data_IF_953941832445
#
_entry.id   IF_953941832445
#
_cell.length_a   1.000
_cell.length_b   1.000
_cell.length_c   1.000
_cell.angle_alpha   90.00
_cell.angle_beta   90.00
_cell.angle_gamma   90.00
#
_symmetry.space_group_name_H-M   'P 1'
#
loop_
_entity.id
_entity.type
_entity.pdbx_description
1 polymer ?
#
# COMPACT_ATOMS: atom_id res chain seq x y z
N UNK A 1 -20.17 16.79 -19.98
CA UNK A 1 -19.02 17.56 -19.94
C UNK A 1 -18.53 17.38 -18.36
N UNK A 2 -19.24 17.10 -17.34
CA UNK A 2 -18.67 16.92 -16.26
C UNK A 2 -17.96 15.38 -16.16
N UNK A 3 -18.82 14.82 -16.14
CA UNK A 3 -18.15 13.16 -16.65
C UNK A 3 -17.34 13.17 -17.59
N UNK A 4 -17.09 13.43 -18.78
CA UNK A 4 -15.80 13.73 -19.24
C UNK A 4 -15.05 14.20 -19.19
N UNK A 5 -14.46 15.19 -18.32
CA UNK A 5 -13.74 15.65 -17.20
C UNK A 5 -13.34 14.99 -15.97
N UNK A 6 -13.99 14.75 -15.37
CA UNK A 6 -13.83 13.52 -14.61
C UNK A 6 -12.98 12.03 -15.34
N UNK A 7 -13.66 11.64 -15.97
CA UNK A 7 -13.34 10.17 -17.14
C UNK A 7 -11.59 10.74 -17.33
N UNK A 8 -11.39 11.80 -17.58
CA UNK A 8 -10.12 12.79 -18.39
C UNK A 8 -9.10 12.70 -17.24
N UNK A 9 -9.37 13.46 -16.20
CA UNK A 9 -8.81 13.49 -15.09
C UNK A 9 -8.44 12.15 -14.29
N UNK A 10 -8.94 11.12 -14.23
CA UNK A 10 -8.87 9.57 -13.83
C UNK A 10 -7.82 9.27 -14.69
N UNK A 11 -7.49 9.11 -15.86
CA UNK A 11 -6.80 8.66 -16.68
C UNK A 11 -5.43 9.30 -16.63
N UNK A 12 -5.35 10.66 -16.35
CA UNK A 12 -4.47 11.34 -16.25
C UNK A 12 -3.18 11.10 -14.82
N UNK A 13 -3.98 10.79 -13.98
CA UNK A 13 -3.38 10.58 -13.15
C UNK A 13 -3.60 8.79 -12.69
N UNK A 14 -3.06 8.19 -13.55
CA UNK A 14 -3.69 6.55 -13.43
C UNK A 14 -2.37 5.73 -13.21
N UNK A 15 -0.73 6.20 -13.46
CA UNK A 15 0.08 5.63 -13.39
C UNK A 15 0.80 6.34 -12.20
N UNK A 16 1.27 5.15 -11.16
CA UNK A 16 1.53 5.70 -10.13
C UNK A 16 2.87 4.39 -9.66
N UNK A 17 3.54 4.80 -8.39
CA UNK A 17 5.10 4.22 -7.74
C UNK A 17 4.66 4.30 -6.45
N UNK A 18 4.91 3.31 -5.67
CA UNK A 18 5.12 3.43 -4.31
C UNK A 18 6.47 2.94 -3.65
N UNK A 19 6.95 3.63 -2.67
CA UNK A 19 8.05 4.04 -2.29
C UNK A 19 8.13 4.58 -0.55
N UNK A 20 8.94 4.15 0.24
CA UNK A 20 9.60 5.02 1.29
C UNK A 20 10.39 5.58 1.22
N UNK A 21 10.39 6.68 0.54
CA UNK A 21 11.57 7.81 0.04
C UNK A 21 11.94 8.18 1.69
N UNK A 22 11.60 8.59 2.28
CA UNK A 22 12.37 8.69 3.78
C UNK A 22 13.04 8.23 4.33
N UNK A 23 12.89 6.73 4.23
CA UNK A 23 13.60 5.72 4.64
C UNK A 23 14.63 5.57 4.07
N UNK A 24 14.47 5.67 2.67
CA UNK A 24 15.25 5.37 1.77
C UNK A 24 16.49 6.39 1.90
N UNK A 25 16.23 7.88 1.77
CA UNK A 25 17.22 8.87 2.53
C UNK A 25 17.74 8.12 3.45
N UNK A 26 17.51 7.67 4.92
CA UNK A 26 18.29 7.18 6.11
C UNK A 26 19.37 6.34 5.19
N UNK A 27 18.96 5.17 4.51
CA UNK A 27 19.64 3.97 4.37
C UNK A 27 20.86 4.12 3.21
N UNK A 28 20.54 5.22 2.23
CA UNK A 28 21.60 5.21 0.94
C UNK A 28 22.29 6.24 1.11
N UNK A 29 21.48 7.48 1.95
CA UNK A 29 21.95 9.23 2.07
C UNK A 29 21.71 9.85 0.83
N UNK A 30 20.73 9.49 0.13
CA UNK A 30 20.34 10.26 -1.30
C UNK A 30 19.46 10.87 -0.75
N UNK A 31 19.35 12.21 -0.77
CA UNK A 31 17.77 13.08 -0.52
C UNK A 31 16.58 12.63 -0.99
N UNK A 32 15.70 12.05 -0.42
CA UNK A 32 13.92 11.83 -0.76
C UNK A 32 13.10 12.23 -1.94
N UNK A 33 13.78 13.75 -1.78
CA UNK A 33 13.25 14.31 -2.93
C UNK A 33 13.88 14.33 -4.19
N UNK A 34 14.71 13.56 -4.47
CA UNK A 34 15.73 13.70 -5.92
C UNK A 34 15.46 12.00 -6.32
N UNK A 35 14.95 11.52 -5.53
CA UNK A 35 14.13 10.07 -5.97
C UNK A 35 12.60 10.13 -6.88
N UNK A 36 12.04 11.37 -6.69
CA UNK A 36 10.88 11.86 -7.66
C UNK A 36 11.11 12.05 -8.49
N UNK A 37 12.34 12.51 -9.14
CA UNK A 37 12.82 12.82 -10.45
C UNK A 37 12.84 11.44 -11.18
N UNK A 38 13.36 10.43 -10.58
CA UNK A 38 13.05 8.97 -11.18
C UNK A 38 11.03 9.11 -11.63
N UNK A 39 10.48 9.13 -10.73
CA UNK A 39 8.87 9.22 -11.13
C UNK A 39 8.61 9.95 -11.75
N UNK A 40 8.96 11.09 -11.71
CA UNK A 40 8.83 11.92 -12.95
C UNK A 40 9.03 11.51 -14.06
N UNK A 41 10.45 10.96 -14.60
CA UNK A 41 10.73 10.28 -15.83
C UNK A 41 10.25 9.38 -16.19
N UNK A 42 9.66 8.61 -15.46
CA UNK A 42 8.66 7.48 -15.69
C UNK A 42 7.40 7.87 -16.21
N UNK A 43 7.45 9.68 -16.46
CA UNK A 43 5.56 9.93 -16.80
C UNK A 43 4.88 9.49 -15.69
N UNK A 44 4.68 9.05 -14.60
CA UNK A 44 3.96 9.15 -13.51
C UNK A 44 3.23 9.98 -13.02
N UNK A 45 2.22 10.07 -12.30
CA UNK A 45 1.09 11.24 -12.11
C UNK A 45 1.03 10.76 -10.57
N UNK A 46 1.26 9.90 -10.07
CA UNK A 46 1.02 9.75 -8.80
C UNK A 46 1.92 9.04 -7.69
N UNK A 47 2.19 9.23 -6.65
CA UNK A 47 3.45 8.35 -5.70
C UNK A 47 2.44 8.22 -4.34
N UNK A 48 2.74 7.07 -4.11
CA UNK A 48 2.73 6.71 -2.02
C UNK A 48 3.74 6.78 -1.53
N UNK A 49 3.38 7.28 -0.63
CA UNK A 49 4.48 7.61 0.82
C UNK A 49 4.07 6.81 1.98
N UNK A 50 4.81 6.04 2.32
CA UNK A 50 5.05 5.42 3.42
C UNK A 50 5.04 6.92 4.86
N UNK A 51 3.82 7.05 5.36
CA UNK A 51 3.78 8.27 6.39
C UNK A 51 3.46 7.60 7.74
N UNK A 52 4.74 7.00 8.62
CA UNK A 52 4.26 6.45 9.54
C UNK A 52 3.80 6.95 10.82
N UNK A 53 2.76 7.24 11.54
CA UNK A 53 2.49 8.03 12.48
C UNK A 53 3.61 7.97 13.59
N UNK A 54 4.01 6.76 13.77
CA UNK A 54 5.06 6.37 14.77
C UNK A 54 6.11 6.92 14.60
N UNK A 55 6.50 7.22 13.51
CA UNK A 55 7.72 8.08 13.19
C UNK A 55 7.80 9.58 12.79
N UNK A 56 6.24 9.56 12.85
CA UNK A 56 6.36 11.31 12.48
C UNK A 56 5.81 12.60 13.78
N UNK A 57 5.21 11.31 14.52
CA UNK A 57 4.94 12.10 15.68
C UNK A 57 5.53 11.36 17.23
N UNK A 58 5.77 12.12 18.64
CA UNK A 58 6.43 11.33 19.15
C UNK A 58 4.89 10.43 20.50
N UNK A 59 3.69 11.34 20.20
CA UNK A 59 2.51 10.99 20.75
C UNK A 59 1.54 11.33 19.90
N UNK A 60 0.63 11.07 19.90
CA UNK A 60 -0.89 11.40 19.58
C UNK A 60 -0.86 12.73 19.17
N UNK A 61 -0.27 13.15 19.76
CA UNK A 61 -0.53 15.10 19.19
C UNK A 61 0.49 15.74 19.30
N UNK A 62 1.46 15.46 19.50
CA UNK A 62 3.38 15.70 19.68
C UNK A 62 4.11 15.71 18.27
N UNK A 63 4.27 16.46 17.22
CA UNK A 63 4.39 16.26 15.95
C UNK A 63 6.37 16.47 16.62
N UNK A 64 7.08 14.79 15.47
CA UNK A 64 9.03 15.53 15.89
C UNK A 64 9.40 16.54 14.66
N UNK A 65 9.51 17.34 14.81
CA UNK A 65 9.96 18.79 14.63
C UNK A 65 10.75 18.04 12.85
N UNK A 66 11.82 17.59 13.08
CA UNK A 66 13.20 16.71 12.29
C UNK A 66 11.92 16.27 11.26
N UNK A 67 11.22 14.99 11.26
CA UNK A 67 10.27 14.16 10.62
C UNK A 67 9.46 14.82 9.36
N UNK A 68 8.94 15.55 10.35
CA UNK A 68 8.10 16.41 10.05
C UNK A 68 8.38 17.93 8.80
N UNK A 69 9.62 17.84 9.08
CA UNK A 69 11.01 18.80 8.12
C UNK A 69 10.69 17.99 6.83
N UNK A 70 11.42 16.91 7.26
CA UNK A 70 11.68 15.56 6.13
C UNK A 70 10.69 15.61 5.28
N UNK A 71 9.18 15.17 5.30
CA UNK A 71 7.80 15.13 4.89
C UNK A 71 7.60 15.95 3.98
N UNK A 72 7.57 17.05 4.66
CA UNK A 72 7.03 18.13 4.17
C UNK A 72 8.24 18.70 2.88
N UNK A 73 9.22 18.37 2.62
CA UNK A 73 10.31 18.63 1.71
C UNK A 73 9.61 18.11 0.99
N UNK A 74 9.47 16.60 1.16
CA UNK A 74 9.21 15.65 -0.18
C UNK A 74 8.07 15.53 -0.62
N UNK A 75 6.74 16.11 0.25
CA UNK A 75 5.64 16.98 -0.20
C UNK A 75 5.55 17.90 -1.09
N UNK A 76 6.39 19.10 -0.72
CA UNK A 76 6.56 19.75 -1.69
C UNK A 76 7.08 19.49 -2.88
N UNK A 77 8.00 18.76 -2.95
CA UNK A 77 8.64 18.32 -4.23
C UNK A 77 7.81 17.86 -5.11
N UNK A 78 6.92 16.91 -4.68
CA UNK A 78 5.75 16.15 -5.17
C UNK A 78 4.73 17.09 -5.77
N UNK A 79 4.31 18.48 -5.07
CA UNK A 79 3.38 19.25 -5.93
C UNK A 79 4.12 19.93 -7.07
N UNK A 80 5.28 20.55 -6.45
CA UNK A 80 6.19 20.71 -7.87
C UNK A 80 5.94 20.02 -9.02
N UNK A 81 6.23 18.97 -8.75
CA UNK A 81 6.15 17.68 -10.31
C UNK A 81 4.55 17.56 -10.61
N UNK A 82 3.68 17.92 -9.81
CA UNK A 82 2.28 17.58 -9.76
C UNK A 82 1.81 16.15 -9.64
N UNK A 83 1.98 15.95 -8.79
CA UNK A 83 2.18 14.12 -8.08
C UNK A 83 0.61 14.50 -7.26
N UNK A 84 0.18 13.07 -7.37
CA UNK A 84 -1.17 13.25 -6.23
C UNK A 84 -0.64 12.03 -5.85
N UNK A 85 -0.39 12.73 -4.46
CA UNK A 85 -0.15 11.93 -3.24
C UNK A 85 -0.77 11.49 -2.71
N UNK A 86 -0.60 9.33 -2.31
CA UNK A 86 -1.08 8.97 -0.99
C UNK A 86 -0.74 8.66 -0.32
N UNK A 87 -0.74 9.38 1.23
CA UNK A 87 -0.19 8.86 2.32
C UNK A 87 -0.56 7.44 3.60
N UNK A 88 0.17 7.22 3.23
CA UNK A 88 -0.05 5.62 4.15
C UNK A 88 0.94 5.78 5.31
N UNK A 89 -0.05 5.05 6.67
CA UNK A 89 0.34 4.60 7.85
C UNK A 89 -0.55 3.37 8.19
N UNK A 90 0.33 2.22 8.65
CA UNK A 90 0.04 1.02 9.15
C UNK A 90 0.28 1.20 10.68
N UNK A 91 0.97 1.65 11.22
CA UNK A 91 1.45 1.61 12.55
C UNK A 91 0.47 3.01 13.72
N UNK A 92 0.08 2.29 14.73
CA UNK A 92 -0.29 3.78 15.65
C UNK A 92 0.33 3.50 17.04
N UNK A 93 -0.02 4.44 17.92
CA UNK A 93 0.24 4.36 19.18
C UNK A 93 -0.45 3.57 20.11
N UNK A 94 0.02 2.55 21.62
CA UNK A 94 -0.39 2.05 22.03
C UNK A 94 -0.94 2.46 23.51
N UNK A 95 -2.09 2.50 24.35
CA UNK A 95 -1.68 3.00 25.50
C UNK A 95 -0.82 2.36 26.65
N UNK A 96 -0.68 2.58 27.57
CA UNK A 96 0.21 2.69 29.07
C UNK A 96 -0.88 1.18 29.49
N UNK A 97 -0.55 0.18 29.71
CA UNK A 97 -1.05 -1.42 29.87
C UNK A 97 -0.55 -2.45 28.74
N UNK A 98 -0.88 -1.93 27.37
CA UNK A 98 -0.08 -2.81 26.29
C UNK A 98 1.44 -3.07 26.21
N UNK A 99 1.59 -4.05 26.04
CA UNK A 99 2.93 -5.11 25.90
C UNK A 99 3.52 -4.09 24.88
N UNK A 100 3.37 -3.44 23.77
CA UNK A 100 3.91 -2.51 23.10
C UNK A 100 3.44 -0.84 23.25
N UNK A 101 4.22 -0.26 22.73
CA UNK A 101 3.55 0.97 23.23
C UNK A 101 3.22 1.65 21.80
N UNK A 102 3.58 1.74 20.68
CA UNK A 102 3.46 1.76 18.92
C UNK A 102 3.73 0.31 18.24
N UNK A 103 3.19 0.11 17.15
CA UNK A 103 3.26 -0.97 16.41
C UNK A 103 1.47 -1.13 15.41
N UNK A 104 1.79 -2.54 14.85
CA UNK A 104 0.51 -3.02 14.12
C UNK A 104 -0.14 -3.86 14.99
N UNK A 105 0.07 -3.72 16.10
CA UNK A 105 -1.07 -4.54 17.56
C UNK A 105 -2.34 -3.69 18.08
N UNK A 106 -2.79 -4.72 18.24
CA UNK A 106 -4.40 -3.90 19.04
C UNK A 106 -4.59 -4.99 20.57
N UNK A 107 -4.99 -4.45 21.65
CA UNK A 107 -5.45 -5.03 22.74
C UNK A 107 -6.61 -5.94 21.95
N UNK A 108 -7.16 -6.87 22.36
CA UNK A 108 -8.27 -7.90 22.40
C UNK A 108 -9.90 -6.86 22.07
N UNK A 109 -10.38 -6.85 20.91
CA UNK A 109 -11.64 -6.14 21.23
C UNK A 109 -12.21 -5.74 22.13
N UNK A 110 -12.49 -4.93 22.82
CA UNK A 110 -13.33 -4.41 24.32
C UNK A 110 -14.38 -3.45 23.95
N UNK A 111 -15.45 -2.54 23.26
CA UNK A 111 -16.10 -2.01 23.42
C UNK A 111 -16.41 -1.06 24.71
N UNK A 112 -15.67 -1.31 25.91
CA UNK A 112 -16.22 -0.96 27.17
C UNK A 112 -15.28 0.01 27.03
N UNK A 113 -16.45 1.19 27.90
CA UNK A 113 -15.82 2.60 27.77
C UNK A 113 -14.39 2.85 28.87
N UNK A 114 -13.08 3.29 28.64
CA UNK A 114 -12.22 3.27 29.12
C UNK A 114 -11.50 1.91 29.15
N UNK A 115 -11.79 0.62 28.16
CA UNK A 115 -10.97 -0.36 27.75
C UNK A 115 -9.40 0.13 27.24
N UNK A 116 -8.66 -0.62 27.52
CA UNK A 116 -7.26 -0.94 26.52
C UNK A 116 -7.83 -0.30 25.07
N UNK A 117 -8.27 -1.20 24.30
CA UNK A 117 -9.01 -1.08 22.85
C UNK A 117 -9.52 0.01 22.63
N UNK A 118 -10.82 0.48 23.51
CA UNK A 118 -11.07 2.54 22.92
C UNK A 118 -10.14 3.90 23.50
N UNK A 119 -8.86 2.87 24.46
CA UNK A 119 -7.76 3.96 24.30
C UNK A 119 -7.23 4.41 22.85
N UNK A 120 -6.91 2.77 22.36
CA UNK A 120 -6.40 2.71 20.95
C UNK A 120 -6.88 3.57 20.44
N UNK A 121 -7.97 3.18 20.16
CA UNK A 121 -9.05 3.95 18.84
C UNK A 121 -9.03 5.82 19.40
N UNK A 122 -9.16 6.03 20.57
CA UNK A 122 -8.99 7.21 20.63
C UNK A 122 -7.25 7.89 20.61
N UNK A 123 -6.63 7.17 20.52
CA UNK A 123 -4.96 7.76 20.34
C UNK A 123 -5.11 8.08 18.99
N UNK A 124 -5.85 6.93 18.00
CA UNK A 124 -5.55 6.74 16.46
C UNK A 124 -6.21 7.70 16.01
N UNK A 125 -7.84 8.11 16.34
CA UNK A 125 -8.18 9.28 16.00
C UNK A 125 -7.18 11.00 15.90
N UNK A 126 -7.14 10.77 17.20
CA UNK A 126 -6.21 11.69 17.51
C UNK A 126 -5.08 12.23 17.14
N UNK A 127 -3.98 11.24 16.24
CA UNK A 127 -3.03 10.88 15.60
C UNK A 127 -3.38 11.24 13.96
N UNK A 128 -4.43 10.49 13.62
CA UNK A 128 -4.70 10.99 12.26
C UNK A 128 -5.25 12.39 12.18
N UNK A 129 -5.99 12.76 13.02
CA UNK A 129 -6.41 14.13 13.19
C UNK A 129 -4.85 15.26 13.12
N UNK A 130 -3.76 15.12 13.72
CA UNK A 130 -2.86 15.90 14.02
C UNK A 130 -1.74 15.41 12.26
N UNK A 131 -1.86 14.14 11.91
CA UNK A 131 -1.39 14.06 10.57
C UNK A 131 -2.17 14.51 9.82
N UNK A 132 -3.26 14.68 9.21
CA UNK A 132 -3.78 15.41 8.49
C UNK A 132 -3.85 16.98 8.23
N UNK A 133 -3.53 17.29 9.69
CA UNK A 133 -3.60 18.93 9.77
C UNK A 133 -2.18 19.35 9.44
N UNK A 134 -1.19 18.49 9.83
CA UNK A 134 0.63 18.84 9.24
C UNK A 134 0.79 19.14 7.93
N UNK A 135 0.19 17.92 7.25
CA UNK A 135 0.45 17.99 6.00
C UNK A 135 -1.07 17.62 4.80
N UNK A 136 -1.72 19.11 5.07
CA UNK A 136 -2.83 19.14 4.17
C UNK A 136 -2.31 18.67 2.39
N UNK A 137 -0.91 18.92 2.20
CA UNK A 137 -0.21 18.10 0.91
C UNK A 137 -1.21 16.98 0.45
N UNK A 138 -1.38 16.09 1.02
CA UNK A 138 -1.75 14.47 1.10
C UNK A 138 -3.08 14.82 0.50
N UNK A 139 -3.36 14.02 -0.31
CA UNK A 139 -4.36 13.98 -1.38
C UNK A 139 -5.22 12.94 -1.42
N UNK A 140 -4.86 12.22 -0.45
CA UNK A 140 -5.01 10.76 -0.13
C UNK A 140 -4.70 10.13 1.24
N UNK A 141 -5.02 9.87 2.11
CA UNK A 141 -4.95 8.96 3.02
C UNK A 141 -5.55 7.32 2.87
N UNK A 142 -4.30 6.73 2.83
CA UNK A 142 -4.62 5.38 2.75
C UNK A 142 -4.69 4.75 4.70
N UNK A 143 -5.88 4.62 5.05
CA UNK A 143 -5.71 3.78 6.38
C UNK A 143 -5.58 2.21 6.50
N UNK A 144 -4.16 1.93 7.12
CA UNK A 144 -3.71 0.80 6.93
C UNK A 144 -3.11 0.18 5.91
N UNK A 145 -2.69 -1.06 5.98
CA UNK A 145 -2.38 -1.63 4.72
C UNK A 145 -2.35 -3.25 5.40
N UNK A 146 -2.80 -4.34 4.28
CA UNK A 146 -3.29 -5.27 4.08
C UNK A 146 -3.67 -5.84 5.90
N UNK A 147 -4.74 -5.15 6.68
CA UNK A 147 -4.76 -5.45 8.02
C UNK A 147 -5.69 -7.04 7.96
N UNK A 148 -6.13 -7.39 6.49
CA UNK A 148 -6.42 -8.90 6.85
C UNK A 148 -5.28 -9.89 6.64
N UNK A 149 -4.01 -9.70 6.53
CA UNK A 149 -2.83 -10.50 6.85
C UNK A 149 -2.45 -10.22 8.69
N UNK A 150 -1.70 -11.18 9.36
CA UNK A 150 -0.97 -11.31 10.60
C UNK A 150 -0.16 -10.44 10.48
N UNK A 151 0.31 -10.13 9.72
CA UNK A 151 1.87 -9.48 9.42
C UNK A 151 1.16 -7.96 9.69
N UNK A 152 0.03 -7.59 9.54
CA UNK A 152 0.19 -5.94 9.58
C UNK A 152 -1.38 -6.05 10.59
N UNK A 153 -1.56 -7.28 11.57
CA UNK A 153 -2.70 -6.35 12.37
C UNK A 153 -2.58 -8.05 13.37
N UNK A 154 -2.56 -7.65 14.44
CA UNK A 154 -2.19 -8.64 15.14
C UNK A 154 -2.02 -8.59 16.55
N UNK A 155 -2.46 -9.42 17.58
CA UNK A 155 -2.61 -9.26 19.04
C UNK A 155 -1.43 -8.48 19.64
N UNK A 156 -1.97 -7.62 21.04
CA UNK A 156 -0.90 -7.00 21.79
C UNK A 156 0.29 -7.78 22.11
N UNK A 157 1.30 -8.27 20.77
CA UNK A 157 2.36 -8.75 20.93
C UNK A 157 2.67 -8.02 19.68
N UNK A 158 4.12 -8.30 19.33
CA UNK A 158 4.94 -8.18 18.20
C UNK A 158 4.68 -9.37 16.81
N UNK A 159 4.74 -8.55 15.69
CA UNK A 159 5.55 -8.76 15.03
C UNK A 159 6.38 -10.09 14.93
N UNK A 160 7.07 -10.72 15.98
CA UNK A 160 7.60 -11.22 16.23
C UNK A 160 6.61 -12.58 15.80
N UNK A 161 6.89 -13.67 14.85
CA UNK A 161 6.80 -14.98 14.58
C UNK A 161 5.96 -16.06 16.16
N UNK A 162 5.71 -15.55 16.86
CA UNK A 162 4.52 -16.31 17.61
C UNK A 162 2.82 -16.02 17.18
N UNK A 163 3.08 -15.94 16.06
CA UNK A 163 1.45 -16.56 15.39
C UNK A 163 1.10 -17.42 16.01
N UNK A 164 1.42 -17.69 16.98
CA UNK A 164 0.67 -19.34 17.82
C UNK A 164 -0.85 -18.79 18.24
N UNK A 165 -1.57 -17.44 17.96
CA UNK A 165 -2.32 -16.91 18.77
C UNK A 165 -2.41 -15.67 17.87
N UNK A 166 -3.31 -15.73 16.42
CA UNK A 166 -3.27 -14.84 15.90
C UNK A 166 -5.11 -14.45 15.81
N UNK A 167 -5.32 -12.98 15.77
CA UNK A 167 -6.79 -13.10 15.67
C UNK A 167 -7.83 -14.09 14.97
N UNK A 168 -8.78 -13.89 14.69
CA UNK A 168 -9.25 -14.80 13.69
C UNK A 168 -10.00 -13.80 12.57
N UNK A 169 -10.21 -14.31 11.39
CA UNK A 169 -10.72 -13.65 10.48
C UNK A 169 -11.69 -12.92 10.69
N UNK A 170 -12.55 -13.37 11.53
CA UNK A 170 -13.67 -12.24 11.95
C UNK A 170 -13.23 -11.28 12.37
N UNK A 171 -12.61 -11.68 13.60
CA UNK A 171 -11.90 -10.68 14.37
C UNK A 171 -11.03 -9.57 13.89
N UNK A 172 -9.93 -9.86 13.23
CA UNK A 172 -9.87 -8.98 12.32
C UNK A 172 -10.56 -7.87 11.26
N UNK A 173 -11.75 -8.62 10.76
CA UNK A 173 -12.08 -7.79 9.87
C UNK A 173 -13.16 -7.10 10.50
N UNK A 174 -13.56 -7.25 12.12
CA UNK A 174 -14.40 -6.20 13.01
C UNK A 174 -13.16 -4.83 13.50
N UNK A 175 -12.22 -5.77 13.44
CA UNK A 175 -10.86 -4.92 14.58
C UNK A 175 -11.03 -3.38 13.40
N UNK A 176 -10.42 -4.12 12.31
CA UNK A 176 -10.24 -3.79 10.79
C UNK A 176 -11.45 -2.19 10.56
N UNK A 177 -13.01 -2.70 10.72
CA UNK A 177 -13.60 -1.91 10.82
C UNK A 177 -13.50 -0.66 11.58
N UNK A 178 -13.53 -1.12 12.77
CA UNK A 178 -13.28 -0.16 14.13
C UNK A 178 -12.42 0.87 13.75
N UNK A 179 -10.45 0.36 13.29
CA UNK A 179 -9.55 0.97 12.73
C UNK A 179 -10.09 2.35 11.56
N UNK A 180 -10.79 1.39 10.51
CA UNK A 180 -11.13 2.31 9.75
C UNK A 180 -12.29 3.44 10.06
N UNK A 181 -13.09 3.49 10.93
CA UNK A 181 -13.81 4.37 11.08
C UNK A 181 -13.61 5.36 11.91
N UNK A 182 -12.62 5.48 12.84
CA UNK A 182 -12.03 6.26 14.07
C UNK A 182 -10.62 7.16 12.83
N UNK A 183 -9.83 6.24 12.06
CA UNK A 183 -8.84 7.03 11.01
C UNK A 183 -9.51 7.94 10.17
N UNK A 184 -10.32 7.48 9.71
CA UNK A 184 -10.96 8.13 8.97
C UNK A 184 -12.13 9.55 9.23
N UNK A 185 -12.65 9.21 10.76
CA UNK A 185 -12.89 10.40 11.08
C UNK A 185 -12.11 11.63 11.97
N UNK A 186 -10.89 10.93 12.59
CA UNK A 186 -9.69 11.96 12.66
C UNK A 186 -8.88 12.09 11.11
N UNK A 187 -8.75 12.15 10.14
CA UNK A 187 -8.77 12.60 9.22
C UNK A 187 -9.26 13.28 8.56
N UNK A 188 -10.41 13.60 8.35
CA UNK A 188 -12.14 14.24 8.17
C UNK A 188 -12.06 15.85 9.42
N UNK A 189 -11.42 15.28 10.44
CA UNK A 189 -11.18 16.28 11.50
C UNK A 189 -10.18 17.11 11.59
N UNK A 190 -9.17 16.57 10.85
CA UNK A 190 -7.76 17.20 10.56
C UNK A 190 -7.68 18.25 9.26
N UNK A 191 -8.11 17.42 7.93
CA UNK A 191 -8.51 17.93 7.10
C UNK A 191 -9.76 17.69 6.33
N UNK A 192 -10.23 18.27 6.36
CA UNK A 192 -12.03 18.08 5.37
C UNK A 192 -12.06 17.45 4.07
N UNK A 193 -10.82 18.29 3.03
CA UNK A 193 -10.33 17.77 2.23
C UNK A 193 -10.16 17.15 1.47
N UNK A 194 -9.20 16.28 2.49
CA UNK A 194 -8.87 15.44 2.30
C UNK A 194 -9.32 13.64 1.72
N UNK A 195 -9.16 13.13 1.08
CA UNK A 195 -10.11 11.89 0.73
C UNK A 195 -9.53 10.22 1.85
N UNK A 196 -10.21 9.55 1.91
CA UNK A 196 -9.88 8.40 2.78
C UNK A 196 -9.79 7.47 2.10
N UNK A 197 -8.54 6.31 1.84
CA UNK A 197 -8.89 4.84 1.31
C UNK A 197 -8.58 4.06 1.99
N UNK A 198 -9.25 2.80 1.94
CA UNK A 198 -9.79 1.93 2.76
C UNK A 198 -8.25 0.96 3.03
N UNK A 199 -8.31 -0.10 3.84
CA UNK A 199 -6.52 -0.46 4.45
C UNK A 199 -6.18 -1.07 3.32
N UNK A 200 -6.54 -1.23 2.38
CA UNK A 200 -6.20 -2.16 0.64
C UNK A 200 -5.76 -3.35 1.48
N UNK A 201 -6.58 -4.45 1.36
CA UNK A 201 -6.61 -6.04 1.36
C UNK A 201 -5.78 -6.49 0.59
N UNK A 202 -4.20 -7.33 0.67
CA UNK A 202 -3.99 -8.32 -0.14
C UNK A 202 -4.63 -9.60 -0.48
N UNK A 203 -3.83 -10.33 -0.75
CA UNK A 203 -3.99 -11.59 -1.41
C UNK A 203 -4.07 -12.11 -0.20
N UNK A 204 -4.99 -12.98 0.32
CA UNK A 204 -4.54 -13.81 1.50
C UNK A 204 -3.78 -14.88 1.06
N UNK A 205 -3.07 -15.22 2.14
CA UNK A 205 -1.97 -16.48 1.76
C UNK A 205 -1.83 -17.56 3.18
N UNK A 206 -2.33 -18.79 3.25
CA UNK A 206 -1.80 -19.51 4.46
C UNK A 206 -0.27 -19.27 5.22
N UNK A 207 0.61 -18.74 4.30
CA UNK A 207 1.57 -18.37 4.75
C UNK A 207 2.26 -17.29 5.49
N UNK A 208 1.47 -15.83 4.97
CA UNK A 208 0.94 -15.20 6.16
C UNK A 208 0.35 -14.76 6.76
N UNK A 209 0.04 -15.98 7.03
CA UNK A 209 -1.36 -15.87 8.52
C UNK A 209 -2.45 -15.10 7.78
N UNK A 210 -3.16 -15.57 6.72
CA UNK A 210 -4.14 -15.51 5.51
C UNK A 210 -5.05 -16.66 6.37
N UNK A 211 -6.45 -15.87 6.32
CA UNK A 211 -7.35 -16.82 7.24
C UNK A 211 -8.66 -16.77 6.19
N UNK A 212 -8.44 -16.65 5.26
CA UNK A 212 -9.16 -17.62 4.09
C UNK A 212 -9.68 -18.72 4.34
N UNK A 213 -10.89 -19.44 4.30
CA UNK A 213 -11.53 -20.62 4.35
C UNK A 213 -10.79 -21.68 3.34
N UNK A 214 -10.36 -22.52 3.43
CA UNK A 214 -9.31 -23.21 2.88
C UNK A 214 -9.80 -23.85 1.15
N UNK A 215 -11.30 -23.72 1.00
CA UNK A 215 -12.16 -23.98 -0.13
C UNK A 215 -12.14 -22.70 -0.96
N UNK A 216 -11.66 -21.65 -0.56
CA UNK A 216 -11.08 -20.71 -1.53
C UNK A 216 -10.36 -20.23 -2.12
N UNK A 217 -9.96 -20.34 -3.32
CA UNK A 217 -8.98 -19.15 -3.85
C UNK A 217 -8.03 -18.22 -3.53
N UNK A 218 -6.98 -18.44 -3.23
CA UNK A 218 -5.88 -17.41 -2.39
C UNK A 218 -6.39 -16.32 -3.17
N UNK A 219 -6.44 -15.88 -4.82
CA UNK A 219 -7.04 -15.11 -5.75
C UNK A 219 -8.33 -13.84 -4.89
N UNK A 220 -8.63 -14.83 -4.64
CA UNK A 220 -10.08 -13.96 -4.47
C UNK A 220 -10.21 -13.57 -2.66
N UNK A 221 -9.52 -13.51 -2.05
CA UNK A 221 -9.06 -13.06 -0.96
C UNK A 221 -9.50 -11.62 -0.35
N UNK A 222 -9.29 -11.03 -1.52
CA UNK A 222 -9.40 -9.26 -1.32
C UNK A 222 -10.99 -9.50 -1.28
N UNK A 223 -11.80 -10.07 -2.52
CA UNK A 223 -13.46 -10.00 -2.72
C UNK A 223 -13.73 -10.42 -1.39
N UNK A 224 -13.27 -11.69 -0.69
CA UNK A 224 -13.64 -12.10 0.57
C UNK A 224 -13.55 -10.76 1.77
N UNK A 225 -12.63 -10.34 1.79
CA UNK A 225 -11.97 -9.40 2.64
C UNK A 225 -13.27 -7.96 2.80
N UNK A 226 -13.77 -7.50 1.40
CA UNK A 226 -14.27 -6.37 1.21
C UNK A 226 -15.72 -7.21 1.38
N UNK A 227 -16.61 -8.27 1.46
CA UNK A 227 -17.78 -8.97 1.04
C UNK A 227 -17.96 -9.05 2.74
N UNK A 228 -16.86 -9.46 3.56
CA UNK A 228 -16.96 -9.04 5.20
C UNK A 228 -17.40 -7.78 5.86
N UNK A 229 -15.96 -7.00 4.96
CA UNK A 229 -16.14 -5.07 5.38
C UNK A 229 -17.30 -4.69 5.11
N UNK A 230 -18.17 -4.91 3.86
CA UNK A 230 -19.76 -4.20 3.73
C UNK A 230 -20.66 -4.44 4.05
N UNK A 231 -20.39 -6.45 4.43
CA UNK A 231 -21.75 -7.13 5.28
C UNK A 231 -21.67 -6.37 6.93
N UNK A 232 -20.74 -6.07 7.47
CA UNK A 232 -20.52 -5.27 8.43
C UNK A 232 -21.01 -3.88 8.74
N UNK A 233 -20.61 -2.88 7.93
CA UNK A 233 -21.28 -2.09 7.15
C UNK A 233 -22.88 -1.84 6.91
N UNK A 234 -23.46 -2.38 6.21
CA UNK A 234 -24.93 -2.88 5.77
C UNK A 234 -25.42 -3.76 7.22
N UNK A 235 -24.78 -4.35 8.14
CA UNK A 235 -25.64 -4.68 9.75
C UNK A 235 -26.16 -3.56 10.20
N UNK A 236 -25.69 -2.41 10.44
CA UNK A 236 -26.13 -1.33 11.00
C UNK A 236 -25.26 -1.29 12.71
N UNK A 237 -24.17 -2.74 13.09
CA UNK A 237 -24.11 -2.84 14.49
C UNK A 237 -22.89 -2.01 14.72
N UNK A 238 -22.20 -1.52 13.67
CA UNK A 238 -21.06 -1.03 13.58
C UNK A 238 -21.27 0.58 14.35
N UNK A 239 -20.24 1.19 13.63
CA UNK A 239 -20.27 3.05 14.29
C UNK A 239 -21.25 3.21 13.03
N UNK A 240 -21.11 3.21 12.14
CA UNK A 240 -21.95 3.16 10.95
C UNK A 240 -22.67 2.72 9.97
N UNK A 241 -23.88 2.58 9.30
CA UNK A 241 -24.26 1.43 8.07
C UNK A 241 -24.02 2.50 6.64
N UNK A 242 -23.32 3.49 6.87
CA UNK A 242 -22.81 4.24 5.67
C UNK A 242 -21.19 4.00 5.77
N UNK A 243 -20.65 3.35 4.35
CA UNK A 243 -19.36 3.04 3.65
C UNK A 243 -19.01 4.76 3.48
N UNK A 244 -19.48 5.50 3.59
CA UNK A 244 -19.03 6.85 3.57
C UNK A 244 -18.43 7.61 4.71
N UNK A 245 -18.79 6.91 5.87
CA UNK A 245 -18.14 7.18 7.13
C UNK A 245 -16.60 6.44 7.28
N UNK A 246 -16.43 5.57 6.60
CA UNK A 246 -15.22 4.64 6.50
C UNK A 246 -13.88 5.51 5.58
N UNK A 247 -14.55 5.33 4.01
CA UNK A 247 -13.73 5.81 3.44
C UNK A 247 -14.71 6.40 2.13
N UNK A 248 -13.82 6.74 1.42
CA UNK A 248 -14.23 7.44 0.05
C UNK A 248 -13.96 6.83 -1.18
N UNK A 249 -12.49 5.93 -1.26
CA UNK A 249 -11.94 5.55 -2.37
C UNK A 249 -11.82 4.08 -1.56
N UNK A 250 -12.06 2.96 -2.19
CA UNK A 250 -11.22 1.28 -2.12
C UNK A 250 -10.28 1.48 -2.71
N UNK A 251 -9.68 0.74 -1.88
CA UNK A 251 -8.18 0.27 -2.39
C UNK A 251 -7.81 -1.05 -2.20
N UNK A 252 -6.82 -2.02 -2.81
CA UNK A 252 -6.44 -3.41 -2.76
C UNK A 252 -5.16 -3.39 -3.09
N UNK A 253 -4.45 -4.60 -3.05
CA UNK A 253 -3.34 -5.27 -3.78
C UNK A 253 -3.44 -6.35 -4.61
N UNK A 254 -3.67 -5.99 -5.75
CA UNK A 254 -3.93 -7.31 -6.55
C UNK A 254 -2.58 -7.94 -7.03
N UNK A 255 -2.11 -8.30 -6.17
CA UNK A 255 -0.69 -9.11 -6.68
C UNK A 255 -1.24 -10.86 -7.31
N UNK A 256 -0.75 -11.28 -8.07
CA UNK A 256 -1.17 -12.42 -8.28
C UNK A 256 -0.32 -14.02 -8.19
N UNK A 257 0.51 -13.46 -7.08
CA UNK A 257 1.30 -14.63 -6.39
C UNK A 257 0.97 -14.41 -5.22
N UNK A 258 1.86 -15.38 -4.79
CA UNK A 258 1.93 -15.88 -3.30
C UNK A 258 3.22 -15.94 -2.81
N UNK A 259 4.13 -15.54 -2.02
CA UNK A 259 5.18 -15.89 -1.08
C UNK A 259 5.71 -17.40 -1.00
N UNK A 260 4.43 -18.09 -0.86
CA UNK A 260 4.37 -19.96 -0.79
C UNK A 260 4.67 -20.40 -2.41
N UNK A 261 3.70 -19.53 -3.16
CA UNK A 261 3.82 -20.08 -4.51
C UNK A 261 5.48 -20.61 -4.92
N UNK A 262 5.70 -19.03 -4.60
CA UNK A 262 7.25 -18.53 -4.99
C UNK A 262 8.36 -19.48 -4.05
N UNK A 263 8.22 -19.94 -2.70
CA UNK A 263 9.04 -20.92 -2.74
C UNK A 263 8.64 -22.42 -2.27
N UNK A 264 7.53 -22.64 -3.06
CA UNK A 264 7.24 -24.00 -3.63
C UNK A 264 7.67 -24.74 -5.05
N UNK A 265 7.61 -23.60 -5.60
CA UNK A 265 7.69 -23.96 -7.08
C UNK A 265 8.42 -22.52 -7.69
N UNK A 266 9.35 -22.28 -8.00
CA UNK A 266 9.76 -21.24 -8.76
C UNK A 266 9.32 -21.10 -10.10
N UNK A 267 9.04 -22.17 -10.27
CA UNK A 267 8.48 -22.12 -11.38
C UNK A 267 6.22 -22.13 -12.00
N UNK A 268 6.13 -22.09 -10.98
CA UNK A 268 4.63 -21.51 -10.54
C UNK A 268 4.15 -20.42 -11.24
N UNK A 269 4.90 -19.17 -11.09
CA UNK A 269 4.51 -18.14 -11.81
C UNK A 269 4.62 -18.35 -13.28
N UNK A 270 5.58 -19.24 -13.62
CA UNK A 270 6.12 -19.14 -14.88
C UNK A 270 4.88 -20.69 -15.58
N UNK A 271 4.33 -20.58 -15.00
CA UNK A 271 3.06 -21.59 -15.49
C UNK A 271 2.03 -21.19 -15.05
N UNK A 272 1.95 -19.76 -15.09
CA UNK A 272 0.62 -19.43 -15.12
C UNK A 272 0.86 -18.63 -16.71
N UNK A 273 -0.26 -19.51 -17.45
CA UNK A 273 -0.10 -19.16 -18.86
C UNK A 273 -0.81 -18.04 -19.21
N UNK A 274 -1.96 -17.30 -17.95
CA UNK A 274 -2.32 -15.90 -18.83
C UNK A 274 -2.83 -15.40 -17.17
N UNK A 275 -1.69 -14.99 -16.64
CA UNK A 275 -1.47 -13.76 -15.25
C UNK A 275 -2.55 -13.01 -15.46
N UNK A 276 -2.48 -12.39 -16.26
CA UNK A 276 -3.60 -11.08 -16.86
C UNK A 276 -4.97 -11.41 -16.97
N UNK A 277 -5.20 -12.31 -17.07
CA UNK A 277 -6.91 -13.18 -16.98
C UNK A 277 -7.05 -12.98 -15.73
N UNK A 278 -6.39 -13.67 -14.54
CA UNK A 278 -6.41 -14.32 -12.98
C UNK A 278 -6.75 -12.97 -12.52
N UNK A 279 -5.77 -11.74 -12.76
CA UNK A 279 -5.90 -10.52 -12.21
C UNK A 279 -7.06 -9.66 -12.99
N UNK A 280 -7.48 -10.12 -13.79
CA UNK A 280 -8.68 -9.11 -14.41
C UNK A 280 -9.97 -9.74 -12.88
N UNK A 281 -10.03 -11.08 -13.25
CA UNK A 281 -11.47 -11.83 -12.60
C UNK A 281 -10.76 -11.59 -11.27
N UNK A 282 -10.15 -11.44 -10.69
CA UNK A 282 -10.30 -11.39 -9.48
C UNK A 282 -10.26 -9.74 -9.18
N UNK A 283 -10.06 -8.67 -9.91
CA UNK A 283 -9.94 -7.62 -9.78
C UNK A 283 -11.89 -6.88 -9.91
N UNK A 284 -12.45 -7.46 -11.04
CA UNK A 284 -13.42 -7.67 -11.24
C UNK A 284 -14.64 -8.00 -10.10
N UNK A 285 -14.49 -9.59 -9.31
CA UNK A 285 -14.70 -10.37 -8.14
C UNK A 285 -14.82 -8.98 -6.86
N UNK A 286 -13.64 -8.32 -7.11
CA UNK A 286 -13.67 -7.30 -6.01
C UNK A 286 -14.88 -6.21 -5.55
N UNK A 287 -14.57 -5.91 -7.30
CA UNK A 287 -15.68 -4.62 -7.84
C UNK A 287 -16.99 -5.07 -7.85
N UNK A 288 -16.94 -6.04 -8.24
CA UNK A 288 -18.68 -6.84 -8.22
C UNK A 288 -19.52 -6.68 -6.54
N UNK A 289 -18.35 -6.95 -5.60
CA UNK A 289 -18.52 -6.56 -4.15
C UNK A 289 -19.16 -5.30 -4.05
N UNK A 290 -18.17 -4.25 -4.38
CA UNK A 290 -18.41 -3.00 -4.18
C UNK A 290 -20.17 -2.30 -4.72
N UNK A 291 -20.16 -3.19 -5.67
CA UNK A 291 -21.38 -2.93 -6.75
C UNK A 291 -22.61 -3.59 -6.18
N UNK A 292 -22.28 -4.53 -5.12
CA UNK A 292 -23.62 -5.74 -4.34
C UNK A 292 -23.89 -4.37 -3.27
N UNK A 293 -22.61 -3.83 -2.68
CA UNK A 293 -23.48 -3.02 -1.57
C UNK A 293 -24.00 -2.00 -1.62
N UNK A 294 -23.60 -1.18 -2.75
CA UNK A 294 -24.42 0.14 -3.56
C UNK A 294 -23.11 1.17 -3.96
N UNK A 295 -21.72 0.71 -3.99
CA UNK A 295 -20.60 1.23 -4.42
C UNK A 295 -20.24 1.14 -5.71
N UNK A 296 -20.91 0.66 -5.69
CA UNK A 296 -20.10 0.49 -7.54
C UNK A 296 -19.73 2.21 -8.65
N UNK A 297 -19.86 3.53 -7.70
CA UNK A 297 -19.40 4.49 -8.42
C UNK A 297 -18.26 5.17 -7.30
N UNK A 298 -17.99 4.26 -6.49
CA UNK A 298 -16.48 4.73 -6.09
C UNK A 298 -15.59 4.40 -6.52
N UNK A 299 -14.82 5.30 -7.03
CA UNK A 299 -13.32 5.02 -6.80
C UNK A 299 -12.54 4.04 -6.93
N UNK A 300 -11.24 3.46 -7.36
CA UNK A 300 -10.44 2.17 -7.05
C UNK A 300 -9.53 2.44 -7.35
N UNK A 301 -8.33 2.69 -5.78
CA UNK A 301 -6.84 3.07 -6.37
C UNK A 301 -5.85 1.52 -5.62
N UNK A 302 -5.24 0.68 -6.77
CA UNK A 302 -4.21 -0.32 -6.50
C UNK A 302 -3.37 0.37 -6.08
N UNK A 303 -2.46 0.09 -4.55
CA UNK A 303 -1.77 1.11 -3.72
C UNK A 303 -0.79 0.08 -4.06
N UNK A 304 -0.68 -0.92 -4.28
CA UNK A 304 0.37 -2.03 -4.83
C UNK A 304 0.14 -2.64 -5.63
N UNK A 305 1.15 -2.82 -6.54
CA UNK A 305 1.17 -4.02 -7.78
C UNK A 305 2.32 -4.38 -8.31
N UNK A 306 2.80 -5.55 -8.58
CA UNK A 306 3.80 -5.58 -9.32
C UNK A 306 4.83 -6.93 -9.19
N UNK A 307 6.03 -7.43 -10.29
CA UNK A 307 6.43 -8.62 -9.66
C UNK A 307 8.20 -8.52 -9.55
N UNK A 308 8.28 -9.25 -9.06
CA UNK A 308 9.81 -9.54 -8.61
C UNK A 308 10.57 -10.63 -9.56
N UNK A 309 11.40 -10.30 -9.56
CA UNK A 309 12.35 -11.38 -10.84
C UNK A 309 13.48 -12.47 -10.30
N UNK A 310 13.57 -11.74 -8.50
CA UNK A 310 14.48 -12.06 -7.85
C UNK A 310 15.67 -12.59 -8.21
N UNK A 311 16.16 -10.98 -9.11
CA UNK A 311 17.14 -10.60 -9.95
C UNK A 311 18.05 -11.71 -10.79
N UNK A 312 16.71 -12.50 -10.94
CA UNK A 312 17.30 -13.58 -12.62
C UNK A 312 16.59 -12.47 -13.73
N UNK A 313 17.42 -12.40 -14.93
CA UNK A 313 17.37 -11.45 -15.88
C UNK A 313 16.01 -11.80 -17.11
N UNK A 314 15.91 -13.52 -17.20
CA UNK A 314 14.79 -14.20 -18.11
C UNK A 314 13.56 -13.72 -16.97
N UNK A 315 13.92 -13.28 -15.85
CA UNK A 315 12.06 -13.59 -15.43
C UNK A 315 11.84 -12.01 -15.33
N UNK A 316 12.99 -11.12 -15.55
CA UNK A 316 12.57 -9.68 -15.22
C UNK A 316 11.90 -9.52 -16.77
N UNK A 317 12.32 -9.81 -18.16
CA UNK A 317 11.80 -9.59 -19.46
C UNK A 317 10.47 -10.61 -19.37
N UNK A 318 10.36 -11.00 -18.82
CA UNK A 318 9.11 -11.90 -18.57
C UNK A 318 7.88 -11.05 -17.81
N UNK A 319 8.61 -10.49 -17.00
CA UNK A 319 7.96 -9.97 -15.67
C UNK A 319 7.34 -7.81 -17.08
N UNK A 320 8.25 -8.20 -17.03
CA UNK A 320 8.20 -5.97 -18.08
C UNK A 320 6.88 -7.02 -18.90
N UNK A 321 7.23 -7.22 -19.93
CA UNK A 321 5.98 -7.80 -20.00
C UNK A 321 4.24 -7.97 -20.08
N UNK A 322 4.52 -8.71 -18.68
CA UNK A 322 2.86 -9.17 -17.80
C UNK A 322 2.72 -8.11 -17.21
N UNK A 323 3.59 -6.40 -16.62
CA UNK A 323 3.53 -5.56 -15.77
C UNK A 323 2.60 -4.95 -17.00
N UNK A 324 3.20 -4.70 -18.08
CA UNK A 324 2.58 -3.90 -19.38
C UNK A 324 1.29 -4.86 -19.42
N UNK A 325 1.28 -5.68 -19.71
CA UNK A 325 -0.24 -6.25 -20.25
C UNK A 325 -1.43 -5.71 -18.74
N UNK A 326 -0.63 -6.24 -17.99
CA UNK A 326 -1.95 -5.65 -16.19
C UNK A 326 -2.05 -4.03 -16.19
N UNK A 327 -0.72 -3.25 -16.23
CA UNK A 327 -1.22 -2.07 -16.15
C UNK A 327 -2.11 -1.63 -17.64
N UNK A 328 -1.94 -2.31 -19.04
CA UNK A 328 -2.87 -1.78 -19.79
C UNK A 328 -4.82 -2.05 -19.28
N UNK A 329 -4.94 -3.35 -18.81
CA UNK A 329 -5.82 -4.05 -18.86
C UNK A 329 -6.40 -3.38 -17.70
N UNK A 330 -5.76 -2.58 -16.36
CA UNK A 330 -6.32 -2.07 -15.15
C UNK A 330 -6.84 -0.63 -15.61
N UNK A 331 -5.58 0.06 -16.83
CA UNK A 331 -6.13 1.34 -17.28
C UNK A 331 -7.51 1.57 -18.21
N UNK A 332 -7.68 0.00 -18.44
CA UNK A 332 -9.33 0.07 -19.90
C UNK A 332 -10.20 -0.66 -18.38
N UNK A 333 -10.08 -0.61 -17.12
CA UNK A 333 -11.20 -0.41 -16.57
C UNK A 333 -11.87 0.32 -15.86
N UNK A 334 -12.87 0.80 -15.97
CA UNK A 334 -13.69 2.38 -16.05
C UNK A 334 -13.46 2.59 -14.01
N UNK A 335 -13.67 1.94 -13.27
CA UNK A 335 -14.11 1.93 -11.79
C UNK A 335 -11.79 2.31 -11.34
N UNK A 336 -11.03 1.64 -12.26
CA UNK A 336 -9.59 2.18 -11.25
C UNK A 336 -9.21 3.51 -11.78
N UNK A 337 -9.20 4.26 -10.72
CA UNK A 337 -8.27 6.04 -11.02
C UNK A 337 -6.68 5.56 -10.98
N UNK A 338 -6.12 4.71 -10.36
CA UNK A 338 -4.73 4.61 -10.24
C UNK A 338 -4.23 3.70 -9.99
N UNK A 339 -2.70 2.76 -10.18
CA UNK A 339 -2.13 2.16 -9.61
C UNK A 339 -0.99 2.34 -9.38
N UNK A 340 -0.52 1.66 -8.42
CA UNK A 340 1.26 2.30 -7.74
C UNK A 340 1.41 1.04 -8.28
N UNK A 341 3.01 1.57 -8.67
CA UNK A 341 3.90 -0.23 -9.29
C UNK A 341 4.59 0.19 -7.84
N UNK A 342 4.59 -1.29 -7.15
CA UNK A 342 5.40 -1.99 -5.68
C UNK A 342 6.79 -2.29 -6.50
N UNK A 343 8.11 -1.52 -6.94
CA UNK A 343 8.42 -0.64 -6.29
C UNK A 343 9.10 0.23 -6.73
N UNK A 344 9.70 1.52 -6.48
CA UNK A 344 10.65 2.12 -7.58
C UNK A 344 12.00 1.62 -7.49
N UNK A 345 12.53 1.30 -6.39
CA UNK A 345 13.96 0.82 -6.30
C UNK A 345 13.82 -0.50 -5.52
N UNK A 346 15.11 -1.37 -6.07
CA UNK A 346 15.46 -2.18 -5.75
C UNK A 346 15.99 -2.25 -4.09
N UNK A 347 16.15 -3.20 -2.95
CA UNK A 347 15.99 -3.12 -1.76
C UNK A 347 17.17 -3.93 -1.56
N UNK A 348 18.98 -3.53 -1.65
CA UNK A 348 19.87 -4.37 -1.71
C UNK A 348 20.19 -5.10 -0.08
N UNK A 349 19.72 -3.32 0.63
CA UNK A 349 20.39 -2.85 1.65
C UNK A 349 19.71 -4.54 2.43
N UNK A 350 18.07 -4.12 2.41
CA UNK A 350 17.88 -5.90 2.63
C UNK A 350 18.72 -6.89 3.04
N UNK A 351 19.14 -7.68 1.75
CA UNK A 351 20.37 -9.00 2.10
C UNK A 351 21.29 -8.79 3.17
N UNK A 352 21.61 -7.41 3.74
CA UNK A 352 22.10 -7.34 4.83
C UNK A 352 21.74 -7.45 6.58
N UNK A 353 19.87 -7.31 6.24
CA UNK A 353 19.46 -7.44 7.79
C UNK A 353 19.22 -8.92 8.20
N UNK A 354 19.60 -8.98 9.52
CA UNK A 354 19.46 -10.00 10.29
C UNK A 354 18.07 -10.83 9.78
N UNK A 355 18.21 -11.32 9.91
CA UNK A 355 17.12 -13.09 9.72
C UNK A 355 16.52 -12.96 8.09
N UNK A 356 16.95 -12.12 7.21
CA UNK A 356 16.81 -12.59 5.98
C UNK A 356 18.04 -13.38 5.14
N UNK A 357 17.31 -14.57 4.74
CA UNK A 357 18.06 -16.03 4.53
C UNK A 357 18.15 -15.58 2.92
N UNK A 358 19.58 -15.03 2.30
CA UNK A 358 19.71 -14.82 1.02
C UNK A 358 19.72 -15.66 0.25
N UNK A 359 19.44 -17.36 0.41
CA UNK A 359 19.04 -18.29 -0.38
C UNK A 359 17.71 -19.07 -0.51
N UNK A 360 16.62 -17.88 0.74
CA UNK A 360 15.36 -18.52 0.12
C UNK A 360 14.82 -16.98 -0.58
N UNK A 361 14.09 -17.92 -1.38
CA UNK A 361 13.15 -16.96 -2.62
C UNK A 361 12.69 -16.00 -2.10
N UNK A 362 11.90 -16.06 -0.90
CA UNK A 362 10.86 -15.32 -0.35
C UNK A 362 11.81 -14.11 0.62
N UNK A 363 13.01 -14.06 0.96
CA UNK A 363 13.71 -13.41 1.22
C UNK A 363 14.39 -12.31 -0.26
N UNK A 364 14.49 -13.00 -1.21
CA UNK A 364 14.77 -12.31 -2.65
C UNK A 364 13.62 -11.85 -2.88
N UNK A 365 12.49 -12.21 -2.44
CA UNK A 365 11.34 -11.29 -3.59
C UNK A 365 11.20 -10.14 -2.94
N UNK A 366 11.33 -9.34 -1.56
CA UNK A 366 11.22 -7.89 -1.57
C UNK A 366 12.44 -7.41 -1.97
N UNK A 367 13.46 -7.91 -2.32
CA UNK A 367 14.17 -7.00 -2.97
C UNK A 367 14.47 -6.77 -4.26
N UNK A 368 13.83 -7.11 -4.87
CA UNK A 368 13.84 -7.18 -6.91
C UNK A 368 12.59 -6.82 -7.51
N UNK A 369 11.90 -5.92 -6.40
CA UNK A 369 10.51 -5.48 -6.98
C UNK A 369 10.67 -4.11 -8.21
N UNK A 370 11.89 -3.47 -7.70
CA UNK A 370 12.25 -2.29 -8.28
C UNK A 370 12.05 -2.25 -9.77
N UNK A 371 11.58 -1.16 -10.42
CA UNK A 371 12.03 -0.63 -11.58
C UNK A 371 12.91 -0.33 -11.50
N UNK A 372 13.88 0.57 -10.62
CA UNK A 372 14.97 1.49 -11.13
C UNK A 372 16.17 -0.10 -10.24
N UNK A 373 16.93 -0.31 -10.29
CA UNK A 373 17.85 -0.69 -9.32
C UNK A 373 18.78 -0.22 -8.17
N UNK A 374 19.12 -0.79 -7.45
CA UNK A 374 19.66 -0.15 -5.71
C UNK A 374 20.64 1.05 -6.32
N UNK A 375 20.66 1.98 -5.54
CA UNK A 375 21.25 3.48 -5.71
C UNK A 375 22.94 2.49 -5.62
N UNK A 376 23.00 2.15 -5.03
CA UNK A 376 24.89 1.27 -4.97
C UNK A 376 24.76 0.76 -6.40
N UNK A 377 23.95 1.13 -7.61
CA UNK A 377 24.37 0.13 -8.45
C UNK A 377 24.09 1.21 -9.31
N UNK A 378 23.80 2.19 -9.03
CA UNK A 378 23.24 3.17 -9.97
C UNK A 378 22.12 3.78 -10.04
N UNK A 379 21.07 3.17 -9.68
CA UNK A 379 19.54 3.28 -9.89
C UNK A 379 19.59 2.94 -11.59
N UNK A 380 19.81 2.36 -11.89
CA UNK A 380 20.10 1.75 -13.74
C UNK A 380 18.22 1.16 -14.23
N UNK A 381 17.90 2.00 -15.00
CA UNK A 381 16.42 1.44 -15.64
C UNK A 381 16.00 -0.10 -15.54
N UNK A 382 15.08 -0.59 -15.15
CA UNK A 382 14.94 -1.96 -15.98
C UNK A 382 13.48 -2.53 -16.63
N UNK A 383 13.63 -3.26 -17.28
CA UNK A 383 12.95 -3.46 -18.34
C UNK A 383 11.27 -2.91 -18.05
N UNK A 384 10.69 -3.20 -16.57
CA UNK A 384 9.33 -2.55 -16.40
C UNK A 384 9.81 -0.83 -16.15
N UNK A 385 10.89 -0.82 -16.00
CA UNK A 385 10.56 0.87 -16.22
C UNK A 385 10.27 1.49 -17.46
N UNK A 386 11.20 0.85 -19.05
CA UNK A 386 10.91 1.32 -20.10
C UNK A 386 9.31 0.80 -20.42
N UNK A 387 9.15 -0.36 -19.78
CA UNK A 387 7.02 -0.57 -20.02
C UNK A 387 6.71 0.67 -19.84
N UNK A 388 6.76 1.08 -18.69
CA UNK A 388 6.03 2.32 -17.57
C UNK A 388 6.37 3.34 -18.47
N UNK A 389 7.34 3.75 -19.15
CA UNK A 389 7.64 4.94 -19.66
C UNK A 389 6.83 5.10 -20.93
N UNK A 390 7.09 3.79 -21.93
CA UNK A 390 6.25 3.61 -23.06
C UNK A 390 4.93 3.97 -22.83
N UNK A 391 4.12 3.61 -21.59
CA UNK A 391 2.76 3.89 -21.79
C UNK A 391 2.10 5.17 -21.38
N UNK A 392 3.16 5.57 -20.81
CA UNK A 392 2.96 7.31 -20.24
C UNK A 392 3.08 8.07 -21.68
N UNK A 393 4.12 7.93 -22.26
CA UNK A 393 4.72 8.65 -23.30
C UNK A 393 5.89 9.24 -22.82
N UNK A 394 6.72 9.48 -21.64
CA UNK A 394 7.73 10.27 -20.86
C UNK A 394 8.77 9.95 -22.62
N UNK A 395 9.23 10.72 -22.51
CA UNK A 395 10.54 10.49 -23.28
C UNK A 395 11.87 11.16 -23.05
N UNK A 396 11.70 11.27 -21.34
CA UNK A 396 12.72 11.37 -20.45
C UNK A 396 13.95 10.06 -20.58
N UNK A 397 15.41 10.72 -21.00
CA UNK A 397 16.50 9.78 -20.37
C UNK A 397 16.36 9.04 -19.03
N UNK A 398 16.14 8.22 -18.96
CA UNK A 398 15.97 7.08 -17.89
C UNK A 398 17.31 7.26 -17.28
N UNK A 399 18.20 6.43 -17.76
CA UNK A 399 19.57 6.47 -17.64
C UNK A 399 20.29 7.57 -16.56
N UNK A 400 20.50 8.54 -17.90
CA UNK A 400 21.10 10.03 -16.77
C UNK A 400 19.84 10.59 -15.86
N UNK A 401 18.90 10.07 -15.56
CA UNK A 401 18.47 10.56 -14.46
C UNK A 401 18.88 9.59 -13.20
N UNK A 402 18.81 7.85 -13.67
CA UNK A 402 19.59 7.67 -12.78
C UNK A 402 20.74 7.51 -11.85
N UNK A 403 21.56 8.04 -13.12
CA UNK A 403 22.92 7.99 -13.01
C UNK A 403 23.18 9.35 -12.07
N UNK A 404 22.07 10.26 -12.49
CA UNK A 404 22.22 11.84 -11.71
C UNK A 404 21.69 11.69 -10.40
N UNK A 405 20.78 10.90 -9.84
CA UNK A 405 19.83 10.79 -8.77
C UNK A 405 21.09 10.14 -7.32
N UNK A 406 21.43 8.76 -8.31
CA UNK A 406 22.44 8.25 -7.45
C UNK A 406 24.25 8.87 -7.02
N UNK A 407 24.07 9.89 -7.39
CA UNK A 407 25.60 10.69 -7.87
C UNK A 407 26.60 9.65 -8.73
N UNK A 408 26.64 8.78 -9.54
CA UNK A 408 27.05 8.41 -10.52
C UNK A 408 27.50 8.70 -12.03
N UNK A 409 27.41 10.46 -11.60
CA UNK A 409 28.05 10.38 -12.97
C UNK A 409 29.42 11.01 -13.07
#
# INVERSE_FOLDING_TARGET
>A
LQTEREEKEVKERFFGVGEPLIQRERDDGIAADQYLDLVEGLGCKAYRSWMHITEILQDPRTPDAKAVSAHKKLLQRAKELDLEVTGMSHEWFLPEGCIQKKGHATPARDLTPGSLYMQTLSMLEESWCTMASLFPEVDIWEVGNEWNLNAFLHPDGFLDTDMSKPFSPDEKIDIAMDLMYFSAKGIRRGNPKAKVASFSPALSTKGLGGDMPDFLPVMYGVAWTLDKVYSRIASGKFWSDNSDDYFDIVSWHPYVFTLQDVEKDSDLFLNIEEPDTLWRDFSDAAYRVMKKYGDGDKQVIMTETGFTDIGDPEREERYAYYNEKILKMAYDMPYVRTVHNFRLLNEKAMLQRDGIDKNQIGGLTEVYFGLFTDPSEGCQPRKRAYAIQKMTGSVADLEALGRKVSGCE
#
